data_IF_075547426617
#
_entry.id   IF_075547426617
#
_cell.length_a   1.000
_cell.length_b   1.000
_cell.length_c   1.000
_cell.angle_alpha   90.00
_cell.angle_beta   90.00
_cell.angle_gamma   90.00
#
_symmetry.space_group_name_H-M   'P 1'
#
loop_
_entity.id
_entity.type
_entity.pdbx_description
1 polymer ?
#
# COMPACT_ATOMS: atom_id res chain seq x y z
N UNK A 1 -3.32 17.40 3.28
CA UNK A 1 -2.87 16.05 2.97
C UNK A 1 -3.10 15.74 2.37
N UNK A 2 -1.91 15.31 1.10
CA UNK A 2 -2.39 14.90 0.16
C UNK A 2 -2.92 13.35 -0.23
N UNK A 3 -3.84 13.27 -1.09
CA UNK A 3 -4.31 11.98 -1.17
C UNK A 3 -3.06 10.74 -1.57
N UNK A 4 -2.86 9.73 -0.99
CA UNK A 4 -2.17 8.58 -1.21
C UNK A 4 -2.19 8.72 -2.80
N UNK A 5 -1.56 8.94 -3.50
CA UNK A 5 -1.40 9.18 -5.55
C UNK A 5 -1.53 7.72 -5.90
N UNK A 6 -2.42 6.97 -6.69
CA UNK A 6 -2.31 5.78 -7.09
C UNK A 6 -0.56 5.85 -8.34
N UNK A 7 -0.11 4.76 -7.97
CA UNK A 7 0.72 4.75 -8.62
C UNK A 7 1.10 4.19 -9.88
N UNK A 8 2.22 4.03 -10.93
CA UNK A 8 2.25 3.14 -11.66
C UNK A 8 3.14 1.76 -11.25
N UNK A 9 2.47 0.94 -11.76
CA UNK A 9 2.85 -0.52 -12.06
C UNK A 9 3.94 -0.89 -13.14
N UNK A 10 4.93 -1.16 -13.26
CA UNK A 10 6.01 -1.71 -14.18
C UNK A 10 6.60 -2.77 -14.14
N UNK A 11 6.19 -4.14 -14.75
CA UNK A 11 6.74 -5.36 -14.75
C UNK A 11 7.93 -5.52 -15.55
N UNK A 12 8.77 -5.79 -14.80
CA UNK A 12 10.35 -5.71 -14.74
C UNK A 12 10.91 -7.21 -15.58
N UNK A 13 10.96 -7.47 -16.90
CA UNK A 13 10.91 -9.11 -16.86
C UNK A 13 12.89 -8.68 -17.49
N UNK A 14 13.29 -7.90 -18.57
CA UNK A 14 14.49 -7.56 -18.72
C UNK A 14 14.74 -6.48 -18.69
N UNK A 15 16.24 -6.12 -18.44
CA UNK A 15 16.63 -4.69 -18.11
C UNK A 15 16.70 -3.42 -19.24
N UNK A 16 15.73 -3.72 -20.37
CA UNK A 16 15.12 -2.58 -21.50
C UNK A 16 13.89 -2.19 -20.56
N UNK A 17 13.88 -2.97 -19.60
CA UNK A 17 12.61 -1.52 -18.38
C UNK A 17 13.50 -0.61 -17.87
N UNK A 18 14.44 -0.59 -17.95
CA UNK A 18 15.04 1.14 -17.03
C UNK A 18 14.45 2.22 -17.77
N UNK A 19 14.43 2.18 -18.99
CA UNK A 19 13.89 3.24 -19.57
C UNK A 19 12.52 3.50 -18.95
N UNK A 20 11.64 2.89 -18.90
CA UNK A 20 9.95 3.07 -18.46
C UNK A 20 10.20 3.31 -16.87
N UNK A 21 11.28 2.75 -16.18
CA UNK A 21 11.39 3.01 -14.55
C UNK A 21 11.72 5.12 -14.48
N UNK A 22 13.15 4.82 -15.14
CA UNK A 22 13.29 6.22 -15.04
C UNK A 22 12.43 7.13 -15.65
N UNK A 23 11.73 6.78 -16.16
CA UNK A 23 10.57 7.81 -17.06
C UNK A 23 9.54 8.09 -16.03
N UNK A 24 9.36 7.30 -15.54
CA UNK A 24 7.85 7.30 -14.22
C UNK A 24 8.62 7.46 -13.43
N UNK A 25 9.88 7.54 -12.82
CA UNK A 25 10.37 8.47 -11.37
C UNK A 25 10.60 9.82 -12.05
N UNK A 26 11.21 10.32 -13.60
CA UNK A 26 11.52 11.41 -13.58
C UNK A 26 10.08 12.53 -13.26
N UNK A 27 8.95 11.90 -13.88
CA UNK A 27 7.72 12.33 -13.92
C UNK A 27 6.96 12.74 -12.06
N UNK A 28 7.24 12.03 -12.20
CA UNK A 28 6.84 11.85 -10.49
C UNK A 28 8.02 13.07 -9.64
N UNK A 29 9.26 12.56 -9.99
CA UNK A 29 10.03 13.72 -9.17
C UNK A 29 10.07 15.34 -9.79
N UNK A 30 9.48 15.53 -10.56
CA UNK A 30 9.48 16.83 -11.35
C UNK A 30 7.76 17.72 -10.67
N UNK A 31 6.75 16.55 -10.85
CA UNK A 31 5.91 16.90 -9.86
C UNK A 31 5.71 16.66 -8.80
N UNK A 32 6.62 16.29 -7.85
CA UNK A 32 7.11 16.66 -6.33
C UNK A 32 7.73 17.80 -6.26
N UNK A 33 8.22 18.36 -7.37
CA UNK A 33 9.07 19.86 -7.06
C UNK A 33 10.73 19.67 -6.89
N UNK A 34 11.14 18.27 -7.17
CA UNK A 34 12.56 17.95 -6.74
C UNK A 34 13.70 18.45 -7.68
N UNK A 35 14.93 19.02 -6.93
CA UNK A 35 15.64 19.72 -8.26
C UNK A 35 16.20 18.54 -9.40
N UNK A 36 16.31 19.38 -10.22
CA UNK A 36 17.35 18.51 -11.16
C UNK A 36 18.48 17.75 -10.64
N UNK A 37 19.14 17.72 -10.02
CA UNK A 37 20.28 16.97 -9.41
C UNK A 37 19.81 15.68 -8.73
N UNK A 38 18.56 16.21 -7.74
CA UNK A 38 17.80 15.12 -7.40
C UNK A 38 17.18 14.06 -8.30
N UNK A 39 16.75 14.72 -9.44
CA UNK A 39 16.02 13.75 -10.25
C UNK A 39 16.93 12.94 -11.07
N UNK A 40 18.30 13.43 -11.22
CA UNK A 40 19.52 12.91 -12.10
C UNK A 40 19.68 11.47 -10.90
N UNK A 41 19.96 11.86 -10.03
CA UNK A 41 20.45 10.50 -8.67
C UNK A 41 19.46 9.72 -8.87
N UNK A 42 18.38 9.85 -9.24
CA UNK A 42 17.01 8.92 -9.58
C UNK A 42 16.89 7.97 -10.61
N UNK A 43 17.49 8.59 -11.65
CA UNK A 43 17.83 7.69 -12.98
C UNK A 43 19.10 6.76 -12.71
N UNK A 44 19.67 6.88 -11.54
CA UNK A 44 21.04 5.70 -10.80
C UNK A 44 20.14 4.96 -10.39
N UNK A 45 19.28 4.95 -9.44
CA UNK A 45 18.47 4.28 -8.40
C UNK A 45 17.01 3.13 -9.47
N UNK A 46 16.98 3.54 -10.20
CA UNK A 46 15.72 3.20 -11.23
C UNK A 46 16.65 1.96 -12.20
N UNK A 47 17.76 2.17 -12.48
CA UNK A 47 18.95 1.63 -13.41
C UNK A 47 19.22 0.29 -12.22
N UNK A 48 19.21 0.80 -11.20
CA UNK A 48 19.99 -0.11 -10.22
C UNK A 48 18.95 -1.25 -9.75
N UNK A 49 17.93 -0.43 -9.37
CA UNK A 49 16.61 -1.70 -9.15
C UNK A 49 16.17 -2.08 -9.79
N UNK A 50 16.35 -2.26 -11.41
CA UNK A 50 15.72 -3.10 -12.77
C UNK A 50 16.76 -3.85 -12.73
N UNK A 51 18.08 -3.63 -13.03
CA UNK A 51 19.07 -4.36 -12.93
C UNK A 51 19.07 -5.71 -11.50
N UNK A 52 19.27 -5.25 -10.75
CA UNK A 52 18.84 -6.46 -8.99
C UNK A 52 17.65 -6.89 -9.43
N UNK A 53 16.41 -6.63 -9.65
CA UNK A 53 15.54 -7.38 -10.50
C UNK A 53 15.87 -8.43 -11.44
N UNK A 54 16.60 -7.89 -12.21
CA UNK A 54 16.80 -9.08 -13.54
C UNK A 54 18.10 -9.67 -13.12
N UNK A 55 19.08 -9.34 -12.48
CA UNK A 55 20.15 -10.43 -12.54
C UNK A 55 20.12 -11.59 -11.16
N UNK A 56 19.18 -10.99 -10.19
CA UNK A 56 19.55 -11.38 -9.19
C UNK A 56 17.53 -12.45 -8.71
N UNK A 57 16.95 -11.74 -9.28
CA UNK A 57 15.83 -12.40 -8.91
C UNK A 57 14.68 -12.86 -10.21
N UNK A 58 15.26 -12.59 -11.62
CA UNK A 58 14.88 -12.84 -13.25
C UNK A 58 14.12 -12.03 -13.52
N UNK A 59 13.08 -12.08 -12.43
CA UNK A 59 11.72 -10.72 -13.06
C UNK A 59 11.78 -10.29 -11.86
N UNK A 60 10.37 -9.13 -11.47
CA UNK A 60 9.63 -8.63 -10.81
C UNK A 60 8.79 -7.32 -10.95
N UNK A 61 8.51 -6.71 -10.11
CA UNK A 61 7.55 -5.43 -10.71
C UNK A 61 8.17 -4.33 -9.44
N UNK A 62 7.64 -2.94 -10.21
CA UNK A 62 8.07 -1.91 -9.60
C UNK A 62 6.91 -0.92 -9.93
N UNK A 63 6.56 -0.52 -8.42
CA UNK A 63 5.55 0.67 -8.11
C UNK A 63 6.33 1.71 -8.20
N UNK A 64 5.85 3.05 -8.81
CA UNK A 64 5.79 4.20 -8.30
C UNK A 64 5.54 5.28 -8.55
N UNK A 65 5.16 6.07 -6.97
CA UNK A 65 4.08 6.92 -7.00
C UNK A 65 4.86 8.38 -6.55
N UNK A 66 4.27 9.56 -6.39
CA UNK A 66 4.39 10.31 -5.35
C UNK A 66 3.26 10.41 -4.01
N UNK A 67 4.38 10.93 -3.31
CA UNK A 67 3.73 10.86 -1.56
C UNK A 67 3.56 12.25 -1.87
N UNK A 68 3.04 13.66 -1.26
CA UNK A 68 3.58 14.86 -0.98
C UNK A 68 4.50 15.39 -1.73
N UNK A 69 5.68 15.94 -1.52
CA UNK A 69 7.00 16.40 -2.37
C UNK A 69 7.62 15.33 -2.24
N UNK A 70 7.51 14.01 -2.21
CA UNK A 70 8.43 13.06 -2.64
C UNK A 70 8.35 11.96 -3.30
N UNK A 71 9.13 11.37 -4.11
CA UNK A 71 8.52 9.63 -4.52
C UNK A 71 9.29 8.90 -3.81
N UNK A 72 8.20 7.58 -3.89
CA UNK A 72 8.29 6.51 -2.94
C UNK A 72 8.40 5.45 -4.49
N UNK A 73 9.44 4.40 -3.80
CA UNK A 73 9.63 3.51 -5.32
C UNK A 73 9.84 1.98 -4.89
N UNK A 74 8.48 1.14 -4.75
CA UNK A 74 8.65 -0.32 -4.37
C UNK A 74 9.00 -1.07 -5.22
N UNK A 75 10.01 -1.98 -4.86
CA UNK A 75 9.92 -3.40 -5.99
C UNK A 75 9.93 -4.61 -4.74
N UNK A 76 9.39 -5.32 -5.92
CA UNK A 76 9.04 -6.48 -5.58
C UNK A 76 9.49 -7.77 -6.91
N UNK A 77 10.17 -8.44 -5.93
CA UNK A 77 10.44 -9.91 -6.58
C UNK A 77 10.08 -11.25 -5.44
N UNK A 78 9.63 -12.69 -6.59
CA UNK A 78 9.76 -13.45 -6.04
C UNK A 78 11.14 -14.64 -6.46
N UNK A 79 12.00 -13.60 -6.41
CA UNK A 79 13.05 -15.10 -6.56
C UNK A 79 13.48 -15.38 -5.50
N UNK A 80 14.81 -15.86 -5.47
CA UNK A 80 16.04 -16.63 -4.26
C UNK A 80 15.58 -16.07 -3.00
N UNK A 81 15.70 -14.75 -2.99
CA UNK A 81 15.38 -13.86 -1.58
C UNK A 81 16.88 -13.64 -1.21
N UNK A 82 16.57 -13.32 -0.21
CA UNK A 82 18.35 -13.13 0.99
C UNK A 82 18.02 -13.33 2.30
N UNK A 83 19.22 -14.62 2.76
CA UNK A 83 19.02 -15.22 4.28
C UNK A 83 18.91 -13.87 4.99
N UNK A 84 18.56 -13.92 6.63
CA UNK A 84 18.53 -13.10 7.30
C UNK A 84 19.15 -11.39 7.30
N UNK A 85 18.72 -10.68 7.42
CA UNK A 85 19.88 -9.69 7.56
C UNK A 85 19.99 -8.59 5.78
N UNK A 86 18.55 -7.63 5.61
CA UNK A 86 19.26 -7.20 4.26
C UNK A 86 20.06 -5.82 5.30
N UNK A 87 21.22 -5.39 4.72
CA UNK A 87 22.36 -4.89 4.96
C UNK A 87 22.03 -3.03 5.04
N UNK A 88 20.31 -2.63 5.58
CA UNK A 88 20.60 -1.35 5.66
C UNK A 88 20.94 -0.83 6.65
N UNK A 89 21.61 -1.45 7.35
CA UNK A 89 22.39 -0.52 8.78
C UNK A 89 23.93 -0.85 8.88
N UNK A 90 24.67 -1.43 7.92
CA UNK A 90 25.91 -1.67 8.28
C UNK A 90 26.99 -1.22 6.52
N UNK A 91 27.40 -0.31 6.24
CA UNK A 91 28.50 -0.18 4.86
C UNK A 91 29.07 -0.99 4.93
N UNK A 92 28.88 -1.99 3.83
CA UNK A 92 29.91 -3.08 2.97
C UNK A 92 29.84 -4.22 2.76
N UNK A 93 28.51 -4.77 3.16
CA UNK A 93 28.41 -6.31 2.75
C UNK A 93 27.09 -7.10 1.32
N UNK A 94 27.53 -7.68 0.69
CA UNK A 94 27.42 -8.06 -0.64
C UNK A 94 27.66 -10.09 -0.36
N UNK A 95 26.42 -10.53 -1.00
CA UNK A 95 25.91 -11.80 -0.66
C UNK A 95 26.34 -12.16 -2.48
N UNK A 96 26.70 -11.79 -3.23
CA UNK A 96 26.77 -12.54 -5.07
C UNK A 96 27.47 -11.63 -5.67
N UNK A 97 29.03 -11.82 -5.35
CA UNK A 97 29.95 -11.14 -6.65
C UNK A 97 29.88 -10.27 -7.26
N UNK A 98 28.77 -9.04 -6.65
CA UNK A 98 28.84 -7.78 -7.42
C UNK A 98 29.50 -6.90 -5.66
N UNK A 99 30.20 -6.04 -6.16
CA UNK A 99 30.87 -4.96 -4.83
C UNK A 99 30.12 -5.08 -3.99
N UNK A 100 28.87 -5.04 -3.89
CA UNK A 100 27.91 -4.62 -2.63
C UNK A 100 27.34 -3.12 -2.66
N UNK A 101 27.82 -2.60 -3.84
CA UNK A 101 27.90 -1.26 -3.94
C UNK A 101 26.01 -0.63 -4.51
N UNK A 102 25.31 -1.95 -4.97
CA UNK A 102 24.01 -1.76 -5.12
C UNK A 102 22.92 -1.11 -4.49
N UNK A 103 22.68 -1.94 -3.27
CA UNK A 103 21.83 -1.76 -2.23
C UNK A 103 22.20 -0.56 -1.76
N UNK A 104 23.61 -0.89 -1.50
CA UNK A 104 24.23 0.26 -0.31
C UNK A 104 24.07 1.71 -1.51
N UNK A 105 24.36 1.71 -2.59
CA UNK A 105 23.90 3.24 -3.05
C UNK A 105 22.94 3.37 -3.58
N UNK A 106 22.01 2.78 -3.80
CA UNK A 106 20.03 2.91 -3.54
C UNK A 106 19.93 3.72 -1.98
N UNK A 107 20.81 3.29 -1.06
CA UNK A 107 20.50 3.97 0.59
C UNK A 107 21.22 4.85 0.61
N UNK A 108 22.01 5.20 -0.09
CA UNK A 108 22.81 6.57 0.05
C UNK A 108 22.23 7.59 -1.01
N UNK A 109 21.30 7.33 -2.03
CA UNK A 109 20.85 8.06 -2.75
C UNK A 109 19.21 8.38 -2.76
N UNK A 110 18.89 8.08 -1.33
CA UNK A 110 17.60 8.21 -0.91
C UNK A 110 17.89 8.95 0.35
N UNK A 111 16.61 9.31 0.62
CA UNK A 111 16.33 9.75 2.24
C UNK A 111 15.61 9.06 3.32
N UNK A 112 15.55 7.49 2.77
CA UNK A 112 14.75 7.02 3.28
C UNK A 112 14.66 5.60 2.93
N UNK A 113 14.78 4.26 3.71
CA UNK A 113 14.60 3.03 2.70
C UNK A 113 14.12 1.86 4.17
N UNK A 114 13.72 0.91 3.54
CA UNK A 114 13.17 -0.62 3.88
C UNK A 114 13.21 -1.47 3.80
N UNK A 115 13.29 -2.78 3.83
CA UNK A 115 12.43 -4.00 3.03
C UNK A 115 12.66 -4.74 3.95
N UNK A 116 12.20 -6.10 3.53
CA UNK A 116 11.67 -7.54 3.60
C UNK A 116 12.25 -8.85 2.89
N UNK A 117 13.28 -9.46 2.97
CA UNK A 117 14.15 -10.68 2.38
C UNK A 117 13.51 -11.86 2.76
N UNK A 118 13.18 -12.93 2.32
CA UNK A 118 13.28 -14.45 3.29
C UNK A 118 13.67 -14.79 1.53
N UNK A 119 14.58 -16.41 2.10
CA UNK A 119 15.32 -17.36 0.98
C UNK A 119 13.73 -18.06 0.91
N UNK A 120 13.84 -18.17 -0.88
CA UNK A 120 13.07 -19.01 -1.15
C UNK A 120 11.89 -18.15 -1.30
N UNK A 121 12.01 -17.19 -0.97
CA UNK A 121 10.37 -15.82 -1.21
C UNK A 121 10.52 -14.63 -1.38
N UNK A 122 11.27 -14.39 -2.14
CA UNK A 122 12.00 -13.48 -2.94
C UNK A 122 12.03 -11.95 -1.84
N UNK A 123 12.09 -10.97 -2.61
CA UNK A 123 12.04 -9.20 -1.42
C UNK A 123 10.85 -8.56 -2.12
N UNK A 124 11.02 -7.78 -0.99
CA UNK A 124 10.43 -6.57 -1.20
C UNK A 124 10.92 -5.52 -0.34
N UNK A 125 11.34 -4.29 -1.35
CA UNK A 125 12.59 -3.44 -1.22
C UNK A 125 11.83 -2.31 -1.55
N UNK A 126 11.57 -0.80 -0.50
CA UNK A 126 11.34 0.50 -1.00
C UNK A 126 12.21 1.42 -0.76
N UNK A 127 11.99 2.25 -0.85
CA UNK A 127 13.00 3.46 -0.77
C UNK A 127 12.05 4.96 -1.45
N UNK A 128 11.90 5.96 -0.64
CA UNK A 128 12.01 7.20 -0.93
C UNK A 128 13.18 8.22 -1.01
N UNK A 129 12.40 9.19 -1.58
CA UNK A 129 13.45 10.78 -2.09
C UNK A 129 12.59 11.46 -1.64
N UNK A 130 12.94 12.51 -1.24
CA UNK A 130 11.74 13.88 -0.68
C UNK A 130 11.38 13.45 0.91
N UNK A 131 11.47 14.69 1.36
CA UNK A 131 10.58 15.22 3.05
C UNK A 131 9.59 13.78 3.60
N UNK A 132 9.97 13.08 4.50
CA UNK A 132 8.82 12.39 4.95
C UNK A 132 7.16 12.85 5.14
N UNK A 133 6.12 12.75 4.68
CA UNK A 133 4.93 14.13 4.52
C UNK A 133 4.68 13.07 6.46
N UNK A 134 4.35 14.00 7.11
CA UNK A 134 3.98 14.01 8.86
C UNK A 134 2.72 12.65 9.04
N UNK A 135 2.93 11.49 9.99
CA UNK A 135 2.41 10.52 9.90
C UNK A 135 1.17 11.16 10.46
N UNK A 136 -0.16 10.90 10.08
CA UNK A 136 -1.60 11.30 9.99
C UNK A 136 -2.10 10.66 11.94
N UNK A 137 -2.10 12.07 12.64
CA UNK A 137 -2.46 11.27 14.31
C UNK A 137 -0.81 10.62 14.67
N UNK A 138 -0.21 10.38 14.02
CA UNK A 138 1.12 9.53 14.31
C UNK A 138 0.98 8.08 14.51
N UNK A 139 0.34 7.99 13.36
CA UNK A 139 -0.25 6.36 12.62
C UNK A 139 0.92 6.75 11.39
N UNK A 140 1.76 5.07 11.19
CA UNK A 140 1.96 4.66 10.10
C UNK A 140 1.54 4.26 8.96
N UNK A 141 1.14 4.57 8.08
CA UNK A 141 -0.24 4.36 7.09
C UNK A 141 0.53 3.83 5.58
N UNK A 142 0.24 3.02 4.92
CA UNK A 142 0.10 2.78 3.75
C UNK A 142 -0.47 2.09 2.67
N UNK A 143 -1.24 2.63 1.75
CA UNK A 143 -2.22 1.28 0.98
C UNK A 143 -1.50 1.23 -0.40
N UNK A 144 -1.82 0.35 -1.10
CA UNK A 144 -1.27 -0.32 -2.49
C UNK A 144 -2.19 -0.89 -3.11
N UNK A 145 -2.27 0.04 -4.33
CA UNK A 145 -3.64 -0.42 -5.07
C UNK A 145 -2.83 -1.60 -6.68
N UNK A 146 -3.46 -2.14 -7.17
CA UNK A 146 -2.79 -2.84 -8.48
C UNK A 146 -4.14 -3.43 -9.35
N UNK A 147 -3.63 -2.83 -10.63
CA UNK A 147 -5.13 -2.93 -11.27
C UNK A 147 -4.64 -4.61 -12.22
N UNK A 148 -5.91 -5.12 -11.98
CA UNK A 148 -6.21 -6.59 -13.01
C UNK A 148 -4.87 -6.36 -14.06
N UNK A 149 -4.35 -7.36 -14.26
CA UNK A 149 -3.15 -7.81 -15.26
C UNK A 149 -3.66 -7.72 -16.65
N UNK A 150 -3.55 -6.41 -17.19
CA UNK A 150 -3.83 -6.14 -18.72
C UNK A 150 -4.95 -5.20 -18.57
N UNK A 151 -4.94 -4.32 -17.71
CA UNK A 151 -5.98 -3.00 -17.37
C UNK A 151 -4.65 -1.89 -16.84
N UNK A 152 -5.40 -0.69 -17.63
CA UNK A 152 -4.06 0.48 -16.91
C UNK A 152 -5.10 1.21 -15.62
N UNK A 153 -6.00 0.81 -15.49
CA UNK A 153 -7.19 1.35 -14.37
C UNK A 153 -7.55 0.74 -13.37
N UNK A 154 -7.58 0.71 -12.11
CA UNK A 154 -7.70 -0.49 -10.54
C UNK A 154 -9.40 0.03 -10.48
N UNK A 155 -9.85 -1.12 -10.24
CA UNK A 155 -11.25 -0.66 -9.23
C UNK A 155 -10.89 -1.21 -8.22
N UNK A 156 -9.82 -1.41 -7.27
CA UNK A 156 -9.58 -0.87 -6.23
C UNK A 156 -9.40 0.63 -5.64
N UNK A 157 -9.71 1.04 -4.22
CA UNK A 157 -9.25 2.46 -3.88
C UNK A 157 -9.26 2.42 -2.76
N UNK A 158 -8.77 3.48 -1.86
CA UNK A 158 -8.61 3.54 -0.59
C UNK A 158 -7.62 5.81 -0.30
N UNK A 159 -8.48 5.52 0.81
CA UNK A 159 -8.12 6.85 1.61
C UNK A 159 -7.91 6.78 2.92
N UNK A 160 -7.16 7.88 2.83
CA UNK A 160 -6.38 8.12 4.46
C UNK A 160 -7.15 9.67 5.01
N UNK A 161 -7.61 9.92 6.52
CA UNK A 161 -7.82 11.37 6.87
C UNK A 161 -7.05 11.31 8.15
N UNK A 162 -6.65 12.25 8.93
CA UNK A 162 -6.63 12.67 10.45
C UNK A 162 -7.56 13.76 10.55
N UNK A 163 -8.35 13.57 11.71
CA UNK A 163 -9.51 14.03 12.27
C UNK A 163 -8.98 14.41 13.32
N UNK A 164 -8.19 15.07 13.87
CA UNK A 164 -7.67 15.76 14.93
C UNK A 164 -6.84 14.55 15.53
N UNK A 165 -6.72 13.45 16.63
CA UNK A 165 -6.21 12.45 17.14
C UNK A 165 -6.82 11.33 16.43
N UNK A 166 -7.43 11.30 15.72
CA UNK A 166 -8.16 10.27 15.18
C UNK A 166 -7.32 10.15 13.63
N UNK A 167 -7.51 8.99 13.02
CA UNK A 167 -7.30 8.72 11.80
C UNK A 167 -8.42 7.46 11.13
N UNK A 168 -9.14 8.20 10.31
CA UNK A 168 -10.06 7.04 9.61
C UNK A 168 -9.11 7.11 8.10
N UNK A 169 -9.55 5.53 7.83
CA UNK A 169 -9.18 4.71 6.76
C UNK A 169 -10.47 4.39 5.81
N UNK A 170 -10.59 3.77 4.42
CA UNK A 170 -11.40 3.47 4.05
C UNK A 170 -10.71 2.67 2.92
N UNK A 171 -10.82 1.60 2.30
CA UNK A 171 -10.61 1.00 1.20
C UNK A 171 -12.18 0.58 0.52
N UNK A 172 -11.80 0.60 -0.68
CA UNK A 172 -13.09 -0.12 -1.35
C UNK A 172 -12.80 -0.78 -2.72
N UNK A 173 -13.57 -1.35 -3.25
CA UNK A 173 -13.33 -2.33 -4.85
C UNK A 173 -14.86 -2.18 -5.22
N UNK A 174 -14.50 -1.32 -6.73
CA UNK A 174 -15.49 -0.88 -7.24
C UNK A 174 -15.93 -2.24 -8.22
N UNK A 175 -17.46 -2.05 -8.47
CA UNK A 175 -17.78 -3.43 -9.01
C UNK A 175 -17.10 -3.71 -10.86
N UNK A 176 -16.68 -4.98 -10.68
CA UNK A 176 -16.09 -5.64 -12.17
C UNK A 176 -14.33 -4.89 -11.68
N UNK A 177 -13.94 -4.81 -13.07
CA UNK A 177 -12.65 -4.40 -13.59
C UNK A 177 -12.67 -3.10 -14.35
N UNK A 178 -11.21 -2.90 -14.52
CA UNK A 178 -11.52 -1.79 -15.81
C UNK A 178 -12.34 -0.47 -15.41
N UNK A 179 -12.40 0.39 -16.47
CA UNK A 179 -12.47 1.89 -15.96
C UNK A 179 -13.81 2.53 -15.06
N UNK A 180 -15.00 1.27 -15.45
CA UNK A 180 -15.80 1.40 -14.79
C UNK A 180 -15.97 1.19 -13.50
N UNK A 181 -15.25 -0.03 -13.18
CA UNK A 181 -14.59 -0.12 -11.42
C UNK A 181 -14.42 0.76 -11.02
N UNK A 182 -13.00 1.30 -11.93
CA UNK A 182 -12.39 1.86 -11.30
C UNK A 182 -13.15 3.77 -11.21
N UNK A 183 -13.84 3.87 -11.85
CA UNK A 183 -15.28 5.47 -12.06
C UNK A 183 -15.59 5.12 -10.26
N UNK A 184 -16.08 3.73 -10.03
CA UNK A 184 -16.94 3.72 -8.72
C UNK A 184 -16.10 3.88 -7.56
N UNK A 185 -14.88 3.19 -7.23
CA UNK A 185 -13.75 3.41 -6.62
C UNK A 185 -13.65 5.04 -6.42
N UNK A 186 -12.87 5.51 -7.20
CA UNK A 186 -12.63 7.01 -7.14
C UNK A 186 -14.17 7.91 -7.12
N UNK A 187 -15.29 7.61 -7.07
CA UNK A 187 -16.57 8.49 -6.75
C UNK A 187 -16.24 7.99 -5.30
N UNK A 188 -16.21 6.76 -4.74
CA UNK A 188 -16.72 6.67 -3.36
C UNK A 188 -15.03 7.00 -2.54
N UNK A 189 -14.03 7.06 -3.13
CA UNK A 189 -12.80 7.53 -2.42
C UNK A 189 -13.06 9.35 -2.35
N UNK A 190 -13.45 10.15 -3.01
CA UNK A 190 -14.18 11.56 -3.11
C UNK A 190 -15.13 11.97 -2.26
N UNK A 191 -16.27 11.08 -2.04
CA UNK A 191 -17.36 10.93 -1.46
C UNK A 191 -16.58 10.82 0.10
N UNK A 192 -15.73 9.82 0.37
CA UNK A 192 -14.89 9.66 1.91
C UNK A 192 -14.05 10.92 2.10
N UNK A 193 -13.03 11.39 1.45
CA UNK A 193 -12.83 12.93 0.85
C UNK A 193 -13.20 13.58 1.38
N UNK A 194 -14.38 14.40 1.03
CA UNK A 194 -15.12 15.45 0.87
C UNK A 194 -15.89 15.09 2.50
N UNK A 195 -16.62 14.41 3.00
CA UNK A 195 -17.99 14.05 3.57
C UNK A 195 -16.82 14.72 5.32
N UNK A 196 -18.21 15.15 6.14
CA UNK A 196 -17.55 16.17 7.42
C UNK A 196 -16.93 14.88 8.15
N UNK A 197 -16.39 15.15 9.32
CA UNK A 197 -15.71 13.66 10.17
C UNK A 197 -17.05 13.31 11.20
N UNK A 198 -16.86 11.77 10.89
CA UNK A 198 -18.00 11.52 11.65
C UNK A 198 -17.74 9.93 11.79
N UNK A 199 -18.44 9.24 12.19
CA UNK A 199 -18.40 7.75 12.82
C UNK A 199 -18.11 6.64 11.62
N UNK A 200 -17.13 5.83 11.42
CA UNK A 200 -17.14 4.63 10.45
C UNK A 200 -18.82 4.49 9.63
N UNK A 201 -20.00 4.48 10.41
CA UNK A 201 -21.07 4.00 9.88
C UNK A 201 -21.50 4.95 8.52
N UNK A 202 -21.44 6.54 9.47
CA UNK A 202 -21.78 7.26 9.06
C UNK A 202 -21.17 7.97 7.73
N UNK A 203 -19.70 7.69 7.78
CA UNK A 203 -19.24 8.17 6.64
C UNK A 203 -19.53 7.11 5.69
N UNK A 204 -19.72 5.73 5.80
CA UNK A 204 -20.22 4.60 5.11
C UNK A 204 -21.70 5.06 4.26
N UNK A 205 -22.45 5.67 5.16
CA UNK A 205 -23.52 5.92 4.55
C UNK A 205 -23.65 6.68 3.87
N UNK A 206 -22.83 8.17 3.74
CA UNK A 206 -22.79 9.03 3.27
C UNK A 206 -21.85 8.56 1.81
N UNK A 207 -20.80 7.63 1.88
CA UNK A 207 -20.30 7.24 0.45
C UNK A 207 -21.48 6.13 -0.62
N UNK A 208 -22.20 5.31 0.18
CA UNK A 208 -22.89 4.54 -0.08
C UNK A 208 -23.92 5.96 -1.05
N UNK A 209 -24.81 6.91 -0.47
CA UNK A 209 -25.63 7.55 -0.98
C UNK A 209 -24.58 8.36 -2.10
N UNK A 210 -24.03 8.69 -2.07
CA UNK A 210 -22.99 9.64 -3.14
C UNK A 210 -22.56 8.77 -4.16
N UNK A 211 -22.35 7.68 -4.04
CA UNK A 211 -21.45 6.28 -4.84
C UNK A 211 -23.32 5.62 -5.85
N UNK A 212 -24.24 6.37 -5.65
CA UNK A 212 -25.36 5.26 -5.94
C UNK A 212 -25.92 5.61 -7.99
N UNK A 213 -24.99 6.63 -8.23
CA UNK A 213 -24.88 6.61 -9.61
C UNK A 213 -24.34 5.63 -10.65
N UNK A 214 -23.07 5.20 -9.65
CA UNK A 214 -21.95 4.06 -10.26
C UNK A 214 -22.30 2.67 -9.92
N UNK A 215 -21.51 1.81 -10.84
CA UNK A 215 -21.35 0.52 -10.69
C UNK A 215 -21.69 0.10 -9.00
N UNK A 216 -21.67 1.12 -8.23
CA UNK A 216 -21.48 0.74 -6.58
C UNK A 216 -19.91 0.02 -6.36
N UNK A 217 -19.89 0.09 -4.77
CA UNK A 217 -18.19 -0.79 -4.63
C UNK A 217 -18.85 -1.76 -3.38
N UNK A 218 -17.87 -2.33 -2.75
CA UNK A 218 -17.61 -2.58 -1.71
C UNK A 218 -17.05 -1.96 -0.74
N UNK A 219 -17.39 -2.19 0.27
CA UNK A 219 -16.41 -0.33 1.28
C UNK A 219 -16.21 -0.80 2.84
N UNK A 220 -15.40 -0.69 3.08
CA UNK A 220 -14.84 -0.65 4.37
C UNK A 220 -14.21 0.35 4.90
N UNK A 221 -14.77 1.17 5.76
CA UNK A 221 -14.07 2.20 6.82
C UNK A 221 -13.68 2.01 8.38
N UNK A 222 -12.73 2.24 8.51
CA UNK A 222 -11.90 1.65 10.08
C UNK A 222 -11.64 3.05 10.72
N UNK A 223 -11.91 3.31 11.58
CA UNK A 223 -11.34 4.87 12.69
C UNK A 223 -10.19 4.46 13.70
N UNK A 224 -9.58 4.07 13.93
CA UNK A 224 -8.62 4.64 15.01
C UNK A 224 -8.30 5.38 16.13
N UNK A 225 -8.51 5.59 17.23
CA UNK A 225 -8.50 6.01 18.61
C UNK A 225 -7.67 5.59 19.01
N UNK A 226 -6.75 5.96 18.97
CA UNK A 226 -5.40 5.52 20.39
C UNK A 226 -5.36 6.22 21.74
N UNK A 227 -6.10 6.96 21.94
CA UNK A 227 -6.41 7.48 23.64
C UNK A 227 -7.95 6.76 23.80
N UNK A 228 -8.79 6.35 23.27
CA UNK A 228 -9.85 5.90 23.32
C UNK A 228 -9.65 4.63 23.63
N UNK A 229 -8.45 3.69 22.94
CA UNK A 229 -7.91 2.56 23.39
C UNK A 229 -8.76 1.52 22.26
N UNK A 230 -9.82 2.12 21.25
CA UNK A 230 -11.24 1.70 20.25
C UNK A 230 -10.44 1.52 19.00
N UNK A 231 -10.64 0.59 18.18
CA UNK A 231 -11.18 0.44 16.89
C UNK A 231 -12.23 0.54 16.46
N UNK A 232 -12.73 1.67 15.55
CA UNK A 232 -14.53 1.36 15.23
C UNK A 232 -14.51 1.13 13.56
N UNK A 233 -15.20 -0.21 13.43
CA UNK A 233 -14.98 -0.53 12.19
C UNK A 233 -16.49 -0.72 11.16
N UNK A 234 -16.72 -0.01 10.17
CA UNK A 234 -17.83 -0.28 9.39
C UNK A 234 -17.61 -1.11 8.13
N UNK A 235 -18.08 -2.06 7.48
CA UNK A 235 -17.85 -2.55 6.42
C UNK A 235 -18.76 -3.52 5.55
N UNK A 236 -19.24 -2.58 4.35
CA UNK A 236 -19.86 -3.50 3.20
C UNK A 236 -19.75 -3.76 2.37
N UNK A 237 -20.37 -5.60 2.23
CA UNK A 237 -19.13 -5.98 1.36
C UNK A 237 -17.63 -7.18 2.30
N UNK A 238 -17.34 -7.24 0.53
CA UNK A 238 -16.28 -8.29 1.10
C UNK A 238 -15.24 -8.03 1.74
N UNK A 239 -14.85 -6.74 1.68
CA UNK A 239 -13.61 -5.79 2.22
C UNK A 239 -13.15 -6.70 3.18
N UNK A 240 -11.69 -7.39 3.36
CA UNK A 240 -11.27 -8.27 4.64
C UNK A 240 -10.49 -6.90 5.63
N UNK A 241 -10.92 -7.08 6.50
CA UNK A 241 -10.09 -6.25 7.75
C UNK A 241 -9.35 -7.15 8.72
N UNK A 242 -8.42 -7.33 9.46
CA UNK A 242 -7.78 -8.04 10.43
C UNK A 242 -6.75 -7.08 10.74
N UNK A 243 -7.14 -6.93 12.63
CA UNK A 243 -6.39 -6.28 13.52
C UNK A 243 -5.76 -7.08 14.31
N UNK A 244 -4.38 -6.57 14.48
CA UNK A 244 -3.12 -7.98 15.40
C UNK A 244 -3.33 -6.83 16.62
N UNK A 245 -2.57 -7.61 17.25
CA UNK A 245 -1.96 -7.14 18.82
C UNK A 245 -1.77 -7.53 19.77
N UNK A 246 -0.79 -8.70 19.43
CA UNK A 246 -1.16 -10.09 20.35
C UNK A 246 -1.87 -11.35 20.27
N UNK A 247 -3.04 -11.19 19.90
CA UNK A 247 -3.97 -12.32 18.92
C UNK A 247 -4.43 -11.17 17.50
N UNK A 248 -4.82 -12.31 16.48
CA UNK A 248 -5.43 -12.03 15.49
C UNK A 248 -7.01 -11.84 15.74
N UNK A 249 -7.95 -10.10 15.23
CA UNK A 249 -9.00 -10.47 14.92
C UNK A 249 -9.40 -10.26 13.78
N UNK A 250 -10.58 -11.15 13.20
CA UNK A 250 -11.39 -10.06 11.95
C UNK A 250 -12.59 -9.54 12.29
N UNK A 251 -12.20 -8.39 11.34
CA UNK A 251 -12.90 -7.46 11.58
C UNK A 251 -14.55 -7.77 10.50
N UNK A 252 -15.88 -7.56 11.32
CA UNK A 252 -16.69 -7.97 10.42
C UNK A 252 -17.53 -6.78 9.25
N UNK A 253 -17.54 -7.31 8.31
CA UNK A 253 -18.19 -6.39 7.25
C UNK A 253 -19.79 -7.15 6.71
N UNK A 254 -20.57 -6.39 7.31
CA UNK A 254 -22.27 -6.71 6.04
C UNK A 254 -22.15 -7.15 4.92
N UNK A 255 -23.48 -7.82 4.52
CA UNK A 255 -23.20 -8.29 3.41
C UNK A 255 -24.26 -6.86 2.20
N UNK A 256 -23.77 -6.52 1.37
CA UNK A 256 -24.13 -5.41 0.49
C UNK A 256 -23.11 -5.08 -0.41
N UNK A 257 -24.03 -3.67 -1.71
CA UNK A 257 -23.47 -3.23 -2.15
C UNK A 257 -23.33 -1.31 -1.53
N UNK A 258 -21.73 -0.97 -1.64
CA UNK A 258 -22.23 0.55 -1.45
C UNK A 258 -22.66 1.27 -2.86
N UNK A 259 -24.24 2.17 -2.82
CA UNK A 259 -24.43 3.04 -4.18
C UNK A 259 -25.86 2.08 -4.77
N UNK A 260 -26.16 0.34 -3.98
CA UNK A 260 -27.40 0.00 -4.40
C UNK A 260 -28.03 -0.69 -3.75
N UNK A 261 -27.50 -1.73 -2.43
CA UNK A 261 -28.38 -2.38 -1.69
C UNK A 261 -27.06 -2.61 -0.83
N UNK A 262 -27.87 -2.01 0.57
CA UNK A 262 -27.58 -2.38 2.23
C UNK A 262 -28.45 -2.51 2.81
N UNK A 263 -28.96 -3.90 3.53
CA UNK A 263 -29.95 -3.90 4.14
C UNK A 263 -29.41 -3.16 6.04
N UNK A 264 -28.56 -2.87 6.09
CA UNK A 264 -27.98 -2.41 7.13
C UNK A 264 -26.90 -1.67 6.73
N UNK A 265 -25.97 -0.50 7.77
CA UNK A 265 -24.79 -0.27 7.65
C UNK A 265 -24.70 -0.11 9.28
N UNK A 266 -23.86 -0.50 9.81
CA UNK A 266 -23.84 -0.20 11.01
C UNK A 266 -22.27 -0.15 11.92
N UNK A 267 -21.38 0.06 12.65
CA UNK A 267 -20.19 -0.23 12.73
C UNK A 267 -19.95 -1.06 14.50
N UNK A 268 -19.12 -1.56 14.42
CA UNK A 268 -18.60 -2.43 15.40
C UNK A 268 -17.41 -2.04 16.08
N UNK A 269 -17.14 -1.94 17.30
CA UNK A 269 -16.07 -1.51 18.05
C UNK A 269 -15.39 -2.81 18.49
N UNK A 270 -13.88 -2.39 18.53
CA UNK A 270 -12.83 -3.43 18.53
C UNK A 270 -12.02 -2.69 19.88
N UNK A 271 -11.65 -3.59 21.21
CA UNK A 271 -10.31 -2.97 21.67
C UNK A 271 -9.00 -2.84 20.27
N UNK A 272 -8.41 -1.81 21.04
CA UNK A 272 -7.01 -1.39 20.29
C UNK A 272 -6.08 -1.78 21.02
N UNK A 273 -4.99 -2.59 20.63
CA UNK A 273 -4.28 -2.95 21.72
C UNK A 273 -3.01 -2.21 21.83
N UNK A 274 -1.85 -2.21 22.19
CA UNK A 274 -0.92 -1.36 23.12
C UNK A 274 0.16 -0.81 21.40
N UNK A 275 0.42 -1.82 20.93
CA UNK A 275 1.00 -2.09 19.39
C UNK A 275 -0.06 -2.87 18.22
N UNK A 276 -0.80 -1.42 18.00
CA UNK A 276 -1.94 -2.18 16.52
C UNK A 276 -1.17 -2.20 15.29
N UNK A 277 -1.63 -2.87 14.04
CA UNK A 277 -1.19 -3.20 13.25
C UNK A 277 -2.84 -3.48 12.60
N UNK A 278 -3.31 -2.82 12.20
CA UNK A 278 -4.64 -3.28 11.48
C UNK A 278 -4.18 -3.20 9.70
N UNK A 279 -4.69 -4.45 9.56
CA UNK A 279 -4.24 -4.86 7.97
C UNK A 279 -5.64 -5.32 7.11
N UNK A 280 -6.06 -3.68 6.19
CA UNK A 280 -7.44 -4.17 5.15
C UNK A 280 -7.11 -4.75 3.52
N UNK A 281 -7.78 -5.47 2.83
CA UNK A 281 -7.49 -5.76 1.55
C UNK A 281 -8.81 -6.35 0.94
N UNK A 282 -8.54 -5.93 -0.30
CA UNK A 282 -9.97 -6.47 -1.33
C UNK A 282 -10.23 -7.95 -1.11
N UNK A 283 -10.81 -8.07 -2.10
CA UNK A 283 -11.36 -9.87 -2.40
C UNK A 283 -10.14 -10.09 -3.31
N UNK A 284 -9.49 -9.18 -4.01
CA UNK A 284 -8.20 -9.73 -4.71
C UNK A 284 -7.17 -10.08 -4.06
N UNK A 285 -6.90 -10.53 -3.18
CA UNK A 285 -5.45 -10.99 -2.22
C UNK A 285 -6.70 -11.85 -1.60
N UNK A 286 -5.85 -13.36 -1.66
CA UNK A 286 -6.54 -14.78 -0.81
C UNK A 286 -6.31 -14.26 0.81
N UNK A 287 -7.45 -14.07 1.17
CA UNK A 287 -7.71 -14.48 2.77
C UNK A 287 -6.76 -15.51 3.80
N UNK A 288 -6.27 -16.51 3.19
CA UNK A 288 -5.39 -17.35 3.72
C UNK A 288 -3.80 -16.65 3.72
N UNK A 289 -3.45 -15.71 4.53
CA UNK A 289 -2.32 -15.61 5.44
C UNK A 289 -2.44 -15.33 6.82
N UNK A 290 -1.41 -15.83 7.50
CA UNK A 290 -0.87 -15.06 8.56
C UNK A 290 0.67 -14.48 8.97
N UNK A 291 0.66 -14.02 9.66
CA UNK A 291 2.11 -13.09 9.89
C UNK A 291 2.61 -14.04 10.82
N UNK A 292 2.46 -14.78 11.19
CA UNK A 292 3.13 -16.23 11.88
C UNK A 292 3.95 -16.70 10.96
N UNK A 293 3.33 -16.91 9.71
CA UNK A 293 4.32 -17.01 8.47
C UNK A 293 5.59 -15.95 7.72
N UNK A 294 5.57 -14.93 8.29
CA UNK A 294 6.54 -13.82 8.19
C UNK A 294 6.91 -13.36 9.17
N UNK A 295 8.40 -14.42 9.57
CA UNK A 295 8.95 -13.37 10.78
C UNK A 295 9.21 -12.25 10.19
N UNK A 296 9.05 -11.20 11.65
CA UNK A 296 9.70 -10.13 11.01
C UNK A 296 8.67 -9.17 10.58
N UNK A 297 8.03 -9.80 9.92
CA UNK A 297 7.59 -8.23 8.99
C UNK A 297 6.75 -7.27 10.28
N UNK A 298 6.00 -7.65 10.42
CA UNK A 298 5.03 -7.08 11.73
C UNK A 298 5.69 -6.04 11.59
N UNK A 299 7.11 -5.97 12.27
CA UNK A 299 7.43 -4.70 12.70
C UNK A 299 8.45 -3.56 11.08
N UNK A 300 8.12 -4.24 10.05
CA UNK A 300 8.02 -3.24 9.13
C UNK A 300 7.14 -2.00 8.94
N UNK A 301 7.67 -1.12 7.94
CA UNK A 301 6.92 0.23 7.92
C UNK A 301 5.83 -0.56 6.63
N UNK A 302 4.43 -0.05 6.48
CA UNK A 302 3.77 -0.48 6.48
C UNK A 302 3.42 -0.74 4.71
N UNK A 303 4.36 0.19 4.37
CA UNK A 303 4.47 -0.21 2.96
C UNK A 303 5.25 -1.57 2.57
N UNK A 304 5.85 -1.86 3.18
CA UNK A 304 6.69 -3.50 3.10
C UNK A 304 6.16 -4.31 3.50
N UNK A 305 5.03 -4.14 4.34
CA UNK A 305 3.85 -5.14 4.82
C UNK A 305 2.98 -5.19 3.88
N UNK A 306 2.64 -4.00 3.43
CA UNK A 306 1.19 -4.41 2.30
C UNK A 306 1.97 -4.66 0.84
N UNK A 307 3.38 -4.40 0.36
CA UNK A 307 3.80 -4.96 -0.50
C UNK A 307 4.21 -6.02 -0.63
N UNK A 308 4.64 -6.66 0.72
CA UNK A 308 4.64 -8.16 0.86
C UNK A 308 3.62 -9.35 0.49
N UNK A 309 2.61 -8.46 1.19
CA UNK A 309 1.03 -9.36 0.91
C UNK A 309 0.63 -9.49 -0.41
N UNK A 310 0.51 -8.30 -0.95
CA UNK A 310 0.24 -7.99 -1.94
C UNK A 310 0.48 -8.93 -3.44
N UNK A 311 2.46 -9.06 -2.84
CA UNK A 311 3.09 -10.29 -3.85
C UNK A 311 2.77 -11.57 -3.34
N UNK A 312 2.42 -11.92 -2.14
CA UNK A 312 2.35 -13.43 -1.97
C UNK A 312 0.64 -13.80 -2.08
N UNK A 313 0.36 -12.77 -2.00
CA UNK A 313 -1.64 -13.24 -1.79
C UNK A 313 -2.19 -12.82 -2.95
N UNK A 314 -1.59 -11.78 -3.18
CA UNK A 314 -2.23 -10.95 -4.41
C UNK A 314 -2.94 -11.63 -6.27
N UNK A 315 -4.03 -11.66 -6.56
CA UNK A 315 -4.45 -12.31 -7.38
C UNK A 315 -4.12 -11.73 -8.84
N UNK A 316 -3.40 -12.48 -9.66
CA UNK A 316 -3.34 -11.49 -10.90
C UNK A 316 -4.36 -11.06 -11.71
N UNK A 317 -5.53 -12.15 -11.57
CA UNK A 317 -6.88 -11.70 -13.04
C UNK A 317 -7.89 -11.30 -12.00
N UNK A 318 -7.28 -10.50 -10.64
CA UNK A 318 -8.20 -9.26 -10.09
C UNK A 318 -7.72 -7.95 -9.81
N UNK A 319 -8.52 -6.96 -10.07
CA UNK A 319 -7.67 -5.79 -8.94
C UNK A 319 -7.56 -6.21 -7.77
N UNK A 320 -6.42 -5.55 -7.27
CA UNK A 320 -6.11 -5.99 -5.43
C UNK A 320 -5.49 -4.98 -4.91
N UNK A 321 -5.92 -4.33 -3.66
CA UNK A 321 -6.06 -3.78 -2.48
C UNK A 321 -5.59 -3.85 -0.91
N UNK A 322 -4.82 -2.94 -0.84
CA UNK A 322 -4.28 -3.44 0.44
C UNK A 322 -3.70 -2.05 1.14
N UNK A 323 -4.77 -1.74 2.78
CA UNK A 323 -4.25 -1.06 3.56
C UNK A 323 -3.82 -1.22 4.85
N UNK A 324 -3.04 -0.98 5.24
CA UNK A 324 -2.13 -0.94 6.28
C UNK A 324 -2.11 0.32 7.21
N UNK A 325 -2.05 -0.21 8.21
CA UNK A 325 -1.98 1.16 9.48
C UNK A 325 -1.34 0.14 10.53
N UNK A 326 -0.65 0.93 11.43
CA UNK A 326 0.35 0.67 12.80
C UNK A 326 0.99 1.60 13.55
N UNK A 327 1.50 1.51 14.53
CA UNK A 327 2.46 2.90 15.19
C UNK A 327 3.87 2.48 14.76
N UNK A 328 4.77 3.20 14.83
CA UNK A 328 6.16 3.08 15.03
C UNK A 328 6.78 2.01 16.05
N UNK A 329 7.37 1.24 15.87
CA UNK A 329 8.07 0.21 16.47
C UNK A 329 8.33 0.41 17.68
#
# INVERSE_FOLDING_TARGET
>A
MGALTPGVWIDVAEESAVAAVQRAVAERAAAAGLGEQRIAGLGIVAAEIVTNLCRHAGRGTVLVRRTGSAVEILALDSGPGMAEGIPYEADGYSTAGTLGIGLGALARLSDWTDGYSRPGAGTVYTLRIGPAEPDPAGWRVAGLVRPMSGEDSCGDGFAVRADGPLVTLMLCDGLGHGPLAASAAHAAVRAFEDAPPGAPAELLKRVHAEIAHTRGAAVAVARLDRAGGVLAYAGLGNISGVLLGGQSRGLVSLPGIAGHRAAAIRAFEYPLPARPLLIMHTDGLSQRWDLAGYPGLGSRDPLVIAGALLRDMGVRRDDAGVLVAGTAP
#
